data_IF_204773556232
#
_entry.id   IF_204773556232
#
_cell.length_a   1.000
_cell.length_b   1.000
_cell.length_c   1.000
_cell.angle_alpha   90.00
_cell.angle_beta   90.00
_cell.angle_gamma   90.00
#
_symmetry.space_group_name_H-M   'P 1'
#
loop_
_entity.id
_entity.type
_entity.pdbx_description
1 polymer ?
#
# COMPACT_ATOMS: atom_id res chain seq x y z
N UNK A 1 -7.72 21.93 -41.39
CA UNK A 1 -7.19 21.44 -40.91
C UNK A 1 -7.75 20.78 -39.62
N UNK A 2 -8.57 19.62 -39.23
CA UNK A 2 -8.99 19.56 -37.89
C UNK A 2 -7.47 18.86 -37.23
N UNK A 3 -7.56 19.33 -36.30
CA UNK A 3 -7.04 18.62 -35.02
C UNK A 3 -7.88 17.82 -34.06
N UNK A 4 -8.02 16.32 -34.65
CA UNK A 4 -8.34 15.39 -33.98
C UNK A 4 -8.07 15.38 -32.57
N UNK A 5 -8.19 15.88 -31.98
CA UNK A 5 -8.05 15.15 -30.32
C UNK A 5 -8.22 13.71 -30.60
N UNK A 6 -7.84 13.19 -30.56
CA UNK A 6 -7.51 11.26 -30.23
C UNK A 6 -7.64 11.48 -28.63
N UNK A 7 -8.68 11.04 -28.19
CA UNK A 7 -8.96 10.78 -26.76
C UNK A 7 -8.18 9.33 -26.68
N UNK A 8 -7.26 9.37 -26.48
CA UNK A 8 -6.17 7.94 -25.93
C UNK A 8 -7.52 7.18 -24.69
N UNK A 9 -8.26 6.27 -25.77
CA UNK A 9 -9.03 5.13 -24.73
C UNK A 9 -7.87 4.33 -24.33
N UNK A 10 -8.11 5.18 -22.51
CA UNK A 10 -6.92 4.03 -21.36
C UNK A 10 -7.73 2.45 -21.30
N UNK A 11 -7.14 1.91 -22.53
CA UNK A 11 -7.58 0.37 -22.29
C UNK A 11 -7.01 -0.24 -20.53
N UNK A 12 -8.09 -0.75 -20.07
CA UNK A 12 -7.50 -2.39 -19.27
C UNK A 12 -7.36 -1.79 -17.65
N UNK A 13 -7.04 -0.93 -17.48
CA UNK A 13 -7.24 -0.86 -15.59
C UNK A 13 -8.33 0.10 -15.29
N UNK A 14 -9.24 -0.58 -14.67
CA UNK A 14 -10.50 0.04 -13.96
C UNK A 14 -10.14 0.29 -12.73
N UNK A 15 -9.92 1.34 -12.08
CA UNK A 15 -9.09 2.09 -10.93
C UNK A 15 -8.66 0.90 -10.28
N UNK A 16 -7.29 0.59 -10.17
CA UNK A 16 -6.74 -0.57 -8.95
C UNK A 16 -7.07 -0.04 -7.85
N UNK A 17 -8.02 -0.20 -6.76
CA UNK A 17 -8.46 0.92 -5.60
C UNK A 17 -7.15 1.11 -5.20
N UNK A 18 -7.18 2.58 -4.78
CA UNK A 18 -5.91 3.19 -4.67
C UNK A 18 -5.67 2.98 -3.28
N UNK A 19 -4.41 2.67 -3.05
CA UNK A 19 -3.59 2.50 -1.56
C UNK A 19 -4.22 3.36 -0.38
N UNK A 20 -4.23 3.11 0.52
CA UNK A 20 -4.76 3.87 1.84
C UNK A 20 -3.31 4.52 2.39
N UNK A 21 -2.56 4.08 2.03
CA UNK A 21 -0.62 3.90 2.49
C UNK A 21 0.27 4.25 1.37
N UNK A 22 1.39 5.67 1.60
CA UNK A 22 2.26 5.21 0.73
C UNK A 22 3.77 4.58 0.93
N UNK A 23 4.35 4.36 0.06
CA UNK A 23 6.16 4.25 0.53
C UNK A 23 6.49 4.75 1.13
N UNK A 24 7.15 4.73 2.28
CA UNK A 24 8.10 6.02 3.26
C UNK A 24 6.85 6.48 4.91
N UNK A 25 5.66 5.87 4.04
CA UNK A 25 4.84 6.07 5.01
C UNK A 25 5.47 5.59 6.70
N UNK A 26 5.37 6.50 7.46
CA UNK A 26 5.42 5.82 8.88
C UNK A 26 4.23 5.13 9.82
N UNK A 27 4.16 4.14 10.32
CA UNK A 27 2.89 3.30 10.41
C UNK A 27 3.10 3.12 12.15
N UNK A 28 2.31 2.65 12.83
CA UNK A 28 2.21 1.77 13.79
C UNK A 28 1.35 0.70 14.33
N UNK A 29 1.70 -0.52 14.42
CA UNK A 29 1.30 -1.55 14.82
C UNK A 29 0.21 -1.44 15.80
N UNK A 30 -1.16 -2.16 15.11
CA UNK A 30 -2.40 -2.21 16.48
C UNK A 30 -2.12 -3.36 17.56
N UNK A 31 -1.57 -3.94 16.91
CA UNK A 31 -0.94 -5.37 17.95
C UNK A 31 0.16 -4.85 18.56
N UNK A 32 0.65 -3.98 18.27
CA UNK A 32 1.68 -3.76 18.93
C UNK A 32 2.46 -2.33 18.95
N UNK A 33 1.85 -1.75 19.33
CA UNK A 33 1.84 -0.43 19.60
C UNK A 33 2.71 0.58 19.81
N UNK A 34 3.79 -0.05 20.69
CA UNK A 34 4.96 -0.01 20.81
C UNK A 34 6.07 -0.20 19.37
N UNK A 35 5.64 -0.68 18.22
CA UNK A 35 6.62 -0.87 17.33
C UNK A 35 6.09 -0.04 15.83
N UNK A 36 6.98 0.60 15.75
CA UNK A 36 7.01 1.39 14.53
C UNK A 36 7.60 1.08 13.01
N UNK A 37 7.16 0.98 12.39
CA UNK A 37 7.26 0.49 10.53
C UNK A 37 7.26 1.64 9.82
N UNK A 38 7.89 1.23 8.60
CA UNK A 38 8.03 2.02 7.68
C UNK A 38 7.56 1.51 6.43
N UNK A 39 6.35 1.77 5.54
CA UNK A 39 5.65 1.16 4.47
C UNK A 39 7.17 0.75 3.47
N UNK A 40 7.59 -0.34 3.57
CA UNK A 40 8.49 -0.39 2.63
C UNK A 40 8.43 -0.74 0.97
N UNK A 41 6.66 -1.51 0.63
CA UNK A 41 6.61 -2.22 -0.54
C UNK A 41 5.29 -2.34 -0.55
N UNK A 42 4.41 -1.96 -1.73
CA UNK A 42 2.81 -1.86 -1.96
C UNK A 42 2.76 -3.06 -3.31
N UNK A 43 2.64 -3.97 -2.96
CA UNK A 43 1.87 -5.05 -3.38
C UNK A 43 0.70 -5.19 -4.17
N UNK A 44 0.61 -5.62 -5.41
CA UNK A 44 -0.95 -5.50 -5.89
C UNK A 44 -1.37 -7.26 -6.04
N UNK A 45 -2.18 -8.08 -5.78
CA UNK A 45 -2.49 -9.04 -5.94
C UNK A 45 -3.21 -8.97 -6.91
N UNK A 46 -3.40 -8.95 -8.58
CA UNK A 46 -4.28 -8.60 -9.59
C UNK A 46 -5.26 -10.10 -9.57
N UNK A 47 -5.40 -11.00 -9.21
CA UNK A 47 -6.24 -12.15 -9.03
C UNK A 47 -7.29 -12.13 -7.69
N UNK A 48 -6.86 -11.50 -6.62
CA UNK A 48 -7.74 -11.03 -5.38
C UNK A 48 -8.33 -9.55 -6.04
N UNK A 49 -7.50 -8.68 -6.37
CA UNK A 49 -7.98 -7.49 -6.37
C UNK A 49 -7.63 -6.40 -4.99
N UNK A 50 -6.56 -6.60 -4.41
CA UNK A 50 -5.85 -6.66 -2.68
C UNK A 50 -4.74 -5.93 -2.72
N UNK A 51 -4.64 -5.06 -1.96
CA UNK A 51 -3.35 -4.37 -1.79
C UNK A 51 -2.43 -5.06 -0.62
N UNK A 52 -1.35 -5.27 -0.49
CA UNK A 52 -0.50 -5.56 0.74
C UNK A 52 0.26 -4.75 0.72
N UNK A 53 0.66 -4.81 2.05
CA UNK A 53 1.91 -4.37 2.14
C UNK A 53 3.32 -4.63 3.43
N UNK A 54 4.76 -4.91 2.44
CA UNK A 54 5.43 -4.76 2.97
C UNK A 54 5.70 -4.09 3.95
N UNK A 55 6.40 -4.06 5.35
CA UNK A 55 6.69 -3.43 6.25
C UNK A 55 7.90 -3.04 6.75
N UNK A 56 8.69 -2.28 6.92
CA UNK A 56 10.25 -2.48 7.76
C UNK A 56 10.18 -2.30 9.37
N UNK A 57 9.79 -3.00 10.28
CA UNK A 57 9.45 -2.74 11.87
C UNK A 57 10.73 -2.57 12.19
N UNK A 58 11.13 -1.43 13.06
CA UNK A 58 12.35 -0.94 13.27
C UNK A 58 12.64 -2.12 14.48
N UNK A 59 13.84 -2.77 14.76
CA UNK A 59 14.62 -3.62 15.44
C UNK A 59 13.98 -5.30 15.15
N UNK A 60 12.82 -5.48 14.11
CA UNK A 60 12.22 -6.71 14.13
C UNK A 60 11.97 -6.99 12.57
N UNK A 61 12.81 -8.05 12.57
CA UNK A 61 13.06 -8.29 11.08
C UNK A 61 12.07 -9.52 10.94
N UNK A 62 11.80 -10.55 11.55
CA UNK A 62 10.35 -11.30 11.53
C UNK A 62 9.41 -10.64 11.77
N UNK A 63 8.75 -9.26 11.40
CA UNK A 63 7.55 -8.66 11.42
C UNK A 63 7.79 -7.93 9.90
N UNK A 64 9.29 -7.72 9.53
CA UNK A 64 9.59 -7.22 8.55
C UNK A 64 9.35 -8.10 7.67
N UNK A 65 9.13 -9.41 7.55
CA UNK A 65 8.82 -9.95 6.21
C UNK A 65 7.51 -10.51 6.05
N UNK A 66 6.91 -9.94 7.02
CA UNK A 66 5.06 -10.41 7.17
C UNK A 66 4.80 -9.64 5.89
N UNK A 67 3.64 -10.37 5.64
CA UNK A 67 2.41 -9.83 4.52
C UNK A 67 1.71 -8.47 5.16
N UNK A 68 1.06 -7.50 4.82
CA UNK A 68 0.19 -7.27 5.81
C UNK A 68 -1.38 -6.31 5.03
N UNK A 69 -2.46 -6.94 4.85
CA UNK A 69 -3.31 -7.05 3.60
C UNK A 69 -4.30 -5.28 4.63
N UNK A 70 -4.39 -4.68 3.28
CA UNK A 70 -5.01 -3.02 3.55
C UNK A 70 -6.36 -3.48 4.47
N UNK A 71 -7.12 -4.52 4.10
CA UNK A 71 -8.52 -5.17 4.67
C UNK A 71 -8.56 -5.27 5.85
N UNK A 72 -7.20 -6.05 6.48
CA UNK A 72 -7.44 -5.93 8.19
C UNK A 72 -6.79 -5.56 9.28
N UNK A 73 -6.60 -3.77 8.45
CA UNK A 73 -6.43 -2.61 9.47
C UNK A 73 -5.58 -2.65 10.49
N UNK A 74 -4.49 -3.71 9.94
CA UNK A 74 -3.14 -3.83 11.19
C UNK A 74 -2.72 -2.91 12.04
N UNK A 75 -2.19 -1.80 11.41
CA UNK A 75 -1.62 -0.38 11.42
C UNK A 75 -2.40 0.65 11.11
N UNK A 76 -2.25 1.35 11.99
CA UNK A 76 -2.28 2.92 11.43
C UNK A 76 -1.43 3.62 11.13
N UNK A 77 -1.66 5.00 10.03
CA UNK A 77 -0.90 5.77 9.87
C UNK A 77 -0.69 6.78 11.58
N UNK A 78 1.14 7.09 11.30
CA UNK A 78 1.21 8.07 12.39
C UNK A 78 1.68 9.57 11.32
N UNK A 79 1.01 10.36 12.03
CA UNK A 79 0.95 11.96 11.48
C UNK A 79 2.19 12.00 12.63
N UNK A 80 3.10 13.24 12.17
CA UNK A 80 4.17 13.54 12.83
C UNK A 80 3.79 15.17 12.93
#
# INVERSE_FOLDING_TARGET
>A
MEVVKKKIKKEGYEILKKPKFNVGDKVRLIKYPNEIAIVKEIIWHEKNRRIFYILDVEGNKKRSNSWYYEDENKFEKINE
#
